data_IF_195300011375
#
_entry.id   IF_195300011375
#
_cell.length_a   1.000
_cell.length_b   1.000
_cell.length_c   1.000
_cell.angle_alpha   90.00
_cell.angle_beta   90.00
_cell.angle_gamma   90.00
#
_symmetry.space_group_name_H-M   'P 1'
#
loop_
_entity.id
_entity.type
_entity.pdbx_description
1 polymer ?
#
# COMPACT_ATOMS: atom_id res chain seq x y z
N UNK A 1 -6.35 19.60 -20.70
CA UNK A 1 -5.58 18.88 -21.51
C UNK A 1 -5.24 18.02 -19.88
N UNK A 2 -5.21 16.92 -20.19
CA UNK A 2 -5.07 15.38 -19.34
C UNK A 2 -4.06 16.00 -18.83
N UNK A 3 -3.06 15.93 -17.70
CA UNK A 3 -1.58 15.55 -17.02
C UNK A 3 -1.13 14.56 -17.64
N UNK A 4 0.48 14.89 -18.41
CA UNK A 4 1.05 13.42 -18.59
C UNK A 4 1.80 12.44 -17.31
N UNK A 5 0.82 11.75 -16.37
CA UNK A 5 1.30 11.40 -15.35
C UNK A 5 2.45 10.53 -15.16
N UNK A 6 2.79 10.13 -16.41
CA UNK A 6 3.90 9.16 -16.97
C UNK A 6 5.36 9.99 -16.71
N UNK A 7 5.26 11.46 -16.88
CA UNK A 7 6.27 12.19 -16.86
C UNK A 7 6.55 13.04 -15.57
N UNK A 8 5.57 12.81 -14.93
CA UNK A 8 5.25 13.46 -13.05
C UNK A 8 6.17 12.91 -12.53
N UNK A 9 7.59 13.34 -11.40
CA UNK A 9 8.01 12.52 -10.20
C UNK A 9 7.05 12.47 -9.89
N UNK A 10 7.79 11.31 -8.82
CA UNK A 10 6.02 10.53 -7.73
C UNK A 10 5.60 11.61 -6.92
N UNK A 11 6.80 12.66 -6.42
CA UNK A 11 6.34 14.02 -5.28
C UNK A 11 4.92 14.41 -6.14
N UNK A 12 5.14 15.40 -7.62
CA UNK A 12 4.26 15.75 -8.41
C UNK A 12 2.88 14.98 -8.46
N UNK A 13 3.13 13.42 -8.94
CA UNK A 13 1.91 12.92 -8.74
C UNK A 13 1.24 12.57 -7.88
N UNK A 14 1.95 12.37 -6.27
CA UNK A 14 1.09 12.39 -5.21
C UNK A 14 0.62 13.71 -4.36
N UNK A 15 1.48 14.71 -4.74
CA UNK A 15 0.21 16.13 -5.30
C UNK A 15 -0.67 16.43 -5.64
N UNK A 16 -1.01 16.14 -6.96
CA UNK A 16 -1.92 15.90 -7.80
C UNK A 16 -2.55 15.14 -7.88
N UNK A 17 -2.76 13.72 -6.84
CA UNK A 17 -3.74 12.50 -6.09
C UNK A 17 -4.32 13.14 -5.35
N UNK A 18 -3.90 13.87 -4.67
CA UNK A 18 -4.15 14.60 -3.07
C UNK A 18 -4.93 15.70 -3.84
N UNK A 19 -4.94 16.78 -4.74
CA UNK A 19 -6.15 17.27 -4.94
C UNK A 19 -7.09 16.53 -6.22
N UNK A 20 -6.81 15.98 -6.82
CA UNK A 20 -7.92 15.16 -7.56
C UNK A 20 -8.03 13.40 -7.29
N UNK A 21 -9.04 13.43 -5.98
CA UNK A 21 -9.00 12.05 -5.34
C UNK A 21 -9.82 10.93 -6.11
N UNK A 22 -10.63 11.59 -7.32
CA UNK A 22 -11.56 10.91 -7.88
C UNK A 22 -10.88 10.31 -9.45
N UNK A 23 -9.56 11.14 -9.39
CA UNK A 23 -9.09 10.84 -10.98
C UNK A 23 -8.49 9.30 -10.88
N UNK A 24 -8.75 7.96 -11.06
CA UNK A 24 -8.68 6.49 -11.28
C UNK A 24 -7.12 6.62 -11.78
N UNK A 25 -6.90 7.12 -13.22
CA UNK A 25 -5.96 7.13 -13.68
C UNK A 25 -4.45 7.43 -12.95
N UNK A 26 -5.07 8.89 -11.97
CA UNK A 26 -3.71 9.05 -11.70
C UNK A 26 -3.29 8.34 -10.25
N UNK A 27 -4.13 7.65 -9.90
CA UNK A 27 -4.39 6.90 -8.65
C UNK A 27 -3.16 5.44 -8.98
N UNK A 28 -4.16 4.82 -9.77
CA UNK A 28 -3.16 3.83 -10.99
C UNK A 28 -1.92 3.54 -11.34
N UNK A 29 -1.84 4.75 -11.69
CA UNK A 29 -0.23 5.36 -11.87
C UNK A 29 0.42 5.89 -10.86
N UNK A 30 0.31 6.24 -9.77
CA UNK A 30 0.59 6.79 -8.45
C UNK A 30 1.42 4.72 -7.76
N UNK A 31 0.33 4.10 -7.74
CA UNK A 31 0.17 2.42 -7.39
C UNK A 31 1.10 1.98 -8.22
N UNK A 32 1.10 1.48 -9.37
CA UNK A 32 1.93 0.86 -10.19
C UNK A 32 3.71 1.52 -10.17
N UNK A 33 3.78 2.59 -9.36
CA UNK A 33 5.02 2.88 -9.54
C UNK A 33 5.64 2.55 -8.00
N UNK A 34 4.73 1.82 -7.08
CA UNK A 34 5.10 1.18 -5.94
C UNK A 34 5.58 -0.19 -6.32
N UNK A 35 6.56 -0.33 -6.49
CA UNK A 35 8.01 -1.49 -6.90
C UNK A 35 7.52 -1.85 -5.33
N UNK A 36 7.31 -3.18 -5.37
CA UNK A 36 7.81 -3.58 -3.96
C UNK A 36 9.71 -3.79 -3.88
N UNK A 37 10.18 -2.98 -3.16
CA UNK A 37 11.60 -2.60 -2.85
C UNK A 37 11.76 -4.17 -2.71
N UNK A 38 13.19 -4.96 -2.31
CA UNK A 38 13.52 -6.01 -1.78
C UNK A 38 13.35 -6.53 -0.47
N UNK A 39 13.21 -5.19 0.45
CA UNK A 39 12.57 -5.20 2.23
C UNK A 39 11.23 -5.25 2.37
N UNK A 40 10.42 -5.39 0.63
CA UNK A 40 8.93 -5.25 1.17
C UNK A 40 8.47 -6.08 1.61
N UNK A 41 7.62 -6.44 2.91
CA UNK A 41 7.09 -7.88 2.98
C UNK A 41 5.51 -7.75 2.49
N UNK A 42 5.08 -8.91 1.32
CA UNK A 42 3.86 -8.73 0.92
C UNK A 42 3.34 -9.94 1.50
N UNK A 43 1.76 -9.60 2.11
CA UNK A 43 0.94 -10.70 3.34
C UNK A 43 -0.35 -11.18 1.74
N UNK A 44 -0.87 -11.83 2.02
CA UNK A 44 -1.76 -12.92 1.53
C UNK A 44 -2.99 -12.18 1.81
N UNK A 45 -3.77 -11.96 0.51
CA UNK A 45 -5.22 -10.96 0.77
C UNK A 45 -6.02 -11.63 1.98
N UNK A 46 -6.64 -10.87 2.59
CA UNK A 46 -7.48 -11.29 4.20
C UNK A 46 -8.61 -12.06 3.83
N UNK A 47 -9.29 -11.26 2.75
CA UNK A 47 -10.89 -11.92 1.76
C UNK A 47 -10.47 -12.48 0.60
N UNK A 48 -11.16 -13.55 0.15
CA UNK A 48 -11.46 -13.93 -0.86
C UNK A 48 -11.80 -13.26 -2.05
N UNK A 49 -12.22 -13.69 -3.52
CA UNK A 49 -12.12 -12.75 -4.69
C UNK A 49 -14.24 -12.38 -4.05
N UNK A 50 -14.62 -13.06 -3.69
CA UNK A 50 -15.99 -12.89 -3.11
C UNK A 50 -16.09 -12.31 -1.77
N UNK A 51 -14.95 -11.83 -1.48
CA UNK A 51 -15.17 -11.17 -0.21
C UNK A 51 -15.28 -11.70 1.17
N UNK A 52 -15.50 -12.76 0.99
CA UNK A 52 -15.47 -13.53 2.42
C UNK A 52 -14.07 -13.65 3.25
N UNK A 53 -14.08 -13.10 4.44
CA UNK A 53 -12.83 -13.51 5.20
C UNK A 53 -12.46 -14.87 5.10
N UNK A 54 -10.62 -15.16 5.05
CA UNK A 54 -9.85 -16.45 5.20
C UNK A 54 -9.23 -16.21 6.30
N UNK A 55 -9.54 -16.67 7.25
CA UNK A 55 -9.66 -16.98 8.51
C UNK A 55 -7.54 -17.07 8.80
N UNK A 56 -7.14 -17.82 8.30
CA UNK A 56 -5.57 -18.04 8.23
C UNK A 56 -4.58 -16.80 7.51
N UNK A 57 -5.35 -16.11 6.77
CA UNK A 57 -4.41 -14.87 6.29
C UNK A 57 -5.01 -13.82 6.90
N UNK A 58 -5.81 -13.48 8.28
CA UNK A 58 -6.31 -12.55 9.09
C UNK A 58 -5.25 -13.26 10.36
N UNK A 59 -4.58 -14.28 10.73
CA UNK A 59 -3.81 -14.77 12.05
C UNK A 59 -2.07 -14.42 11.34
N UNK A 60 -2.28 -14.57 9.81
CA UNK A 60 -0.66 -14.24 9.47
C UNK A 60 -0.95 -12.77 9.78
N UNK A 61 -1.94 -11.85 9.15
CA UNK A 61 -1.67 -10.14 9.47
C UNK A 61 -1.59 -10.21 10.81
N UNK A 62 -2.88 -10.42 11.66
CA UNK A 62 -2.51 -10.16 13.20
C UNK A 62 -1.11 -10.31 14.10
N UNK A 63 -0.59 -11.87 13.69
CA UNK A 63 1.07 -12.05 13.91
C UNK A 63 1.92 -10.65 13.73
N UNK A 64 1.79 -10.50 12.53
CA UNK A 64 2.84 -9.71 11.92
C UNK A 64 2.28 -8.32 12.27
N UNK A 65 1.24 -7.76 12.76
CA UNK A 65 1.13 -6.57 13.47
C UNK A 65 1.97 -6.84 14.67
N UNK A 66 1.44 -7.57 15.96
CA UNK A 66 2.00 -8.02 17.11
C UNK A 66 3.50 -8.20 17.03
N UNK A 67 3.89 -9.01 15.88
CA UNK A 67 5.49 -8.48 15.86
C UNK A 67 5.93 -7.14 15.71
N UNK A 68 5.73 -6.63 14.57
CA UNK A 68 6.36 -5.23 14.63
C UNK A 68 5.69 -4.27 15.86
N UNK A 69 4.41 -4.00 16.48
CA UNK A 69 4.42 -3.27 17.74
C UNK A 69 5.27 -3.42 18.53
N UNK A 70 5.84 -5.18 18.95
CA UNK A 70 7.02 -5.62 20.20
C UNK A 70 8.43 -4.95 19.56
N UNK A 71 8.63 -4.99 18.36
CA UNK A 71 9.93 -4.27 17.57
C UNK A 71 10.05 -2.98 18.01
N UNK A 72 8.70 -2.11 17.34
CA UNK A 72 8.92 -0.68 17.67
C UNK A 72 9.32 -0.52 19.33
N UNK A 73 8.08 -1.22 20.34
CA UNK A 73 8.99 -0.55 21.70
C UNK A 73 10.17 -0.74 22.31
N UNK A 74 10.28 -2.33 21.54
CA UNK A 74 12.39 -2.40 21.89
C UNK A 74 13.16 -1.44 21.50
N UNK A 75 12.80 -0.75 20.45
CA UNK A 75 13.78 0.36 19.71
C UNK A 75 13.48 1.45 20.57
N UNK A 76 12.85 1.96 22.04
CA UNK A 76 12.86 2.92 22.33
C UNK A 76 13.23 3.15 23.81
N UNK A 77 14.09 1.84 24.22
CA UNK A 77 14.60 1.68 25.26
C UNK A 77 16.16 1.33 25.15
#
# INVERSE_FOLDING_TARGET
MKANFAQMSTKELRVYVLAHREDIEALEILFSRRTPDSEAMIYPSIFTEDGQPIEENIRIAEEAIAQRIQQNHHQDE
#
